data_IF_598303273852
#
_entry.id   IF_598303273852
#
_cell.length_a   1.000
_cell.length_b   1.000
_cell.length_c   1.000
_cell.angle_alpha   90.00
_cell.angle_beta   90.00
_cell.angle_gamma   90.00
#
_symmetry.space_group_name_H-M   'P 1'
#
loop_
_entity.id
_entity.type
_entity.pdbx_description
1 polymer ?
#
# COMPACT_ATOMS: atom_id res chain seq x y z
N UNK A 1 0.92 -23.75 5.56
CA UNK A 1 -0.01 -23.74 5.64
C UNK A 1 -0.70 -22.03 6.28
N UNK A 2 -1.30 -21.27 6.12
CA UNK A 2 -1.77 -20.12 6.85
C UNK A 2 -2.70 -20.71 7.41
N UNK A 3 -3.19 -20.26 8.85
CA UNK A 3 -4.21 -20.42 10.21
C UNK A 3 -5.31 -19.46 9.81
N UNK A 4 -6.41 -19.69 10.24
CA UNK A 4 -7.54 -18.66 10.07
C UNK A 4 -7.20 -17.08 10.76
N UNK A 5 -6.13 -16.69 11.71
CA UNK A 5 -5.87 -15.75 12.07
C UNK A 5 -4.83 -15.06 10.59
N UNK A 6 -4.04 -15.61 10.25
CA UNK A 6 -2.66 -15.10 9.20
C UNK A 6 -4.20 -15.01 8.10
N UNK A 7 -4.95 -15.78 7.83
CA UNK A 7 -5.98 -15.43 6.24
C UNK A 7 -6.64 -14.12 6.40
N UNK A 8 -7.22 -14.06 7.88
CA UNK A 8 -7.86 -12.63 8.38
C UNK A 8 -7.18 -11.87 7.57
N UNK A 9 -6.22 -11.65 8.92
CA UNK A 9 -4.79 -10.61 8.55
C UNK A 9 -4.59 -10.31 7.04
N UNK A 10 -4.24 -11.22 6.68
CA UNK A 10 -4.05 -11.22 5.22
C UNK A 10 -4.94 -10.13 4.56
N UNK A 11 -6.57 -10.64 4.52
CA UNK A 11 -7.59 -10.34 3.84
C UNK A 11 -7.85 -8.76 4.03
N UNK A 12 -7.39 -8.18 5.72
CA UNK A 12 -7.71 -6.92 5.95
C UNK A 12 -6.49 -6.07 5.78
N UNK A 13 -5.29 -6.54 5.47
CA UNK A 13 -4.38 -6.00 4.76
C UNK A 13 -3.93 -6.00 3.57
N UNK A 14 -5.02 -6.85 2.53
CA UNK A 14 -4.36 -6.56 1.15
C UNK A 14 -5.53 -6.05 0.82
N UNK A 15 -6.83 -5.79 1.61
CA UNK A 15 -8.05 -4.90 1.07
C UNK A 15 -7.69 -3.12 1.39
N UNK A 16 -6.65 -3.01 3.14
CA UNK A 16 -5.72 -1.88 3.02
C UNK A 16 -4.98 -1.01 2.18
N UNK A 17 -4.45 -2.27 1.61
CA UNK A 17 -3.26 -2.06 0.53
C UNK A 17 -4.12 -1.29 -1.23
N UNK A 18 -5.34 -2.06 -1.39
CA UNK A 18 -6.23 -1.71 -2.33
C UNK A 18 -6.35 -0.71 -2.50
N UNK A 19 -7.18 0.31 -1.11
CA UNK A 19 -7.37 1.36 -0.72
C UNK A 19 -6.57 2.39 -1.13
N UNK A 20 -5.51 2.25 -0.67
CA UNK A 20 -4.32 3.03 -0.76
C UNK A 20 -4.09 2.77 -2.24
N UNK A 21 -3.48 1.92 -3.13
CA UNK A 21 -3.15 2.05 -4.40
C UNK A 21 -3.97 2.79 -4.93
N UNK A 22 -5.63 3.11 -4.83
CA UNK A 22 -6.59 3.50 -5.87
C UNK A 22 -6.97 4.86 -4.88
N UNK A 23 -6.02 5.32 -3.66
CA UNK A 23 -7.27 6.45 -2.87
C UNK A 23 -7.41 7.85 -4.17
N UNK A 24 -6.72 8.06 -4.78
CA UNK A 24 -6.67 9.48 -5.67
C UNK A 24 -8.35 9.16 -6.24
N UNK A 25 -9.01 8.10 -6.50
CA UNK A 25 -10.08 7.51 -7.40
C UNK A 25 -11.18 7.82 -6.36
N UNK A 26 -10.86 7.27 -4.75
CA UNK A 26 -12.14 7.00 -3.71
C UNK A 26 -12.01 7.63 -2.58
N UNK A 27 -11.13 8.47 -2.12
CA UNK A 27 -10.78 8.62 -0.73
C UNK A 27 -10.27 10.11 -0.32
N UNK A 28 -10.26 10.97 0.90
CA UNK A 28 -10.30 12.04 1.11
C UNK A 28 -9.02 11.59 2.30
N UNK A 29 -8.20 13.39 2.40
CA UNK A 29 -7.27 13.55 3.14
C UNK A 29 -7.44 12.58 4.54
N UNK A 30 -8.61 12.86 5.26
CA UNK A 30 -8.49 12.22 6.12
C UNK A 30 -8.70 10.37 6.44
N UNK A 31 -8.93 10.04 5.13
CA UNK A 31 -9.40 8.68 5.43
C UNK A 31 -7.91 7.72 4.84
N UNK A 32 -6.71 8.61 3.67
CA UNK A 32 -5.81 8.06 3.76
C UNK A 32 -4.97 8.21 4.47
N UNK A 33 -5.07 9.26 5.62
CA UNK A 33 -3.82 9.70 6.82
C UNK A 33 -4.59 8.66 8.02
N UNK A 34 -5.42 8.65 8.19
CA UNK A 34 -5.73 7.32 9.01
C UNK A 34 -5.48 5.61 8.82
N UNK A 35 -4.73 5.77 7.44
CA UNK A 35 -4.47 4.71 6.67
C UNK A 35 -2.64 4.19 7.28
N UNK A 36 -2.19 5.56 7.10
CA UNK A 36 -0.91 5.25 7.25
C UNK A 36 -0.09 5.94 8.15
N UNK A 37 0.54 5.08 9.11
CA UNK A 37 1.40 5.82 10.50
C UNK A 37 1.81 7.18 10.63
N UNK A 38 1.90 7.87 11.21
CA UNK A 38 2.36 8.94 11.63
C UNK A 38 4.10 9.16 11.15
N UNK A 39 4.99 7.83 11.11
CA UNK A 39 5.92 7.88 11.16
C UNK A 39 6.22 7.28 9.45
N UNK A 40 5.38 7.45 8.44
CA UNK A 40 5.19 6.53 7.56
C UNK A 40 6.28 6.85 6.54
N UNK A 41 7.27 6.03 6.03
CA UNK A 41 7.89 6.45 4.90
C UNK A 41 7.43 5.56 3.90
N UNK A 42 7.70 6.13 2.54
CA UNK A 42 8.19 5.46 0.94
C UNK A 42 9.07 5.89 0.83
N UNK A 43 10.01 4.11 -0.42
CA UNK A 43 10.32 4.56 -1.12
C UNK A 43 9.70 4.26 -2.76
N UNK A 44 9.23 5.60 -3.42
CA UNK A 44 8.67 5.32 -4.53
C UNK A 44 10.08 4.61 -5.50
N UNK A 45 8.92 3.91 -6.90
CA UNK A 45 9.40 3.31 -8.08
C UNK A 45 10.50 4.27 -8.71
N UNK A 46 10.55 5.60 -8.30
CA UNK A 46 11.30 7.24 -9.01
C UNK A 46 12.70 7.23 -8.58
N UNK A 47 12.67 6.27 -6.83
CA UNK A 47 14.22 6.53 -6.32
C UNK A 47 13.57 7.96 -5.17
N UNK A 48 12.79 8.60 -5.42
CA UNK A 48 12.04 9.58 -4.63
C UNK A 48 11.59 8.89 -3.20
N UNK A 49 12.00 9.76 -2.01
CA UNK A 49 11.14 9.50 -0.80
C UNK A 49 10.90 10.12 -0.54
N UNK A 50 9.11 9.48 0.11
CA UNK A 50 7.82 10.12 0.40
C UNK A 50 7.74 10.34 2.34
N UNK A 51 7.30 10.98 2.82
CA UNK A 51 6.67 11.18 3.86
C UNK A 51 4.83 11.02 3.56
N UNK A 52 3.93 10.74 5.49
CA UNK A 52 2.96 10.62 5.09
C UNK A 52 1.61 12.07 4.39
N UNK A 53 2.60 13.38 5.07
CA UNK A 53 2.21 14.49 4.49
C UNK A 53 1.99 14.37 2.97
N UNK A 54 3.59 14.01 2.14
CA UNK A 54 4.01 13.95 0.69
C UNK A 54 2.60 13.08 -0.11
N UNK A 55 2.04 11.74 0.78
CA UNK A 55 1.29 11.32 -0.32
C UNK A 55 -0.29 12.07 -0.04
N UNK A 56 -0.33 12.63 1.01
CA UNK A 56 -1.59 12.81 1.50
C UNK A 56 -1.56 14.09 0.50
N UNK A 57 -0.80 15.19 0.62
CA UNK A 57 -0.89 16.31 -0.58
C UNK A 57 -1.20 15.98 -1.56
N UNK A 58 -0.49 14.92 -2.07
CA UNK A 58 -0.51 14.15 -3.90
C UNK A 58 -1.62 14.14 -4.04
N UNK A 59 -2.76 13.62 -3.25
CA UNK A 59 -4.47 13.48 -3.79
C UNK A 59 -5.15 14.38 -4.83
N UNK A 60 -4.41 15.43 -4.61
CA UNK A 60 -5.03 16.67 -5.01
C UNK A 60 -4.78 16.55 -6.31
N UNK A 61 -3.79 16.18 -6.69
CA UNK A 61 -3.01 16.66 -8.30
C UNK A 61 -2.89 15.30 -8.83
N UNK A 62 -3.28 13.88 -8.26
CA UNK A 62 -3.27 12.85 -8.70
C UNK A 62 -4.13 12.55 -9.94
N UNK A 63 -4.26 12.19 -11.10
CA UNK A 63 -4.97 11.37 -11.85
C UNK A 63 -5.82 10.18 -11.43
N UNK A 64 -7.05 10.48 -11.26
CA UNK A 64 -7.78 8.94 -11.06
C UNK A 64 -7.16 7.79 -12.39
N UNK A 65 -6.50 6.98 -11.29
CA UNK A 65 -6.00 5.40 -12.53
C UNK A 65 -6.26 4.48 -11.58
N UNK A 66 -6.93 3.34 -12.27
CA UNK A 66 -6.97 2.44 -11.67
C UNK A 66 -5.68 1.04 -11.10
N UNK A 67 -5.29 0.73 -10.24
CA UNK A 67 -4.29 -0.03 -10.13
C UNK A 67 -4.28 -1.24 -9.34
N UNK A 68 -3.90 -2.67 -10.04
CA UNK A 68 -4.62 -3.10 -9.57
C UNK A 68 -3.51 -4.45 -8.67
N UNK A 69 -3.77 -5.25 -7.45
CA UNK A 69 -2.72 -6.31 -7.25
C UNK A 69 -3.00 -7.39 -7.11
N UNK A 70 -2.34 -8.04 -7.37
CA UNK A 70 -1.65 -9.58 -7.37
C UNK A 70 -0.65 -10.63 -6.74
N UNK A 71 -0.89 -11.53 -6.82
CA UNK A 71 0.16 -12.18 -5.92
C UNK A 71 0.18 -11.78 -4.74
N UNK A 72 -0.70 -11.76 -3.87
CA UNK A 72 -0.46 -11.27 -2.33
C UNK A 72 0.30 -12.99 -1.51
N UNK A 73 1.24 -12.23 -0.99
CA UNK A 73 1.77 -12.78 0.09
C UNK A 73 2.23 -11.92 1.53
N UNK A 74 1.24 -12.66 2.44
CA UNK A 74 1.58 -12.47 3.72
C UNK A 74 3.11 -12.88 4.61
N UNK A 75 3.83 -12.05 5.35
CA UNK A 75 4.75 -12.91 6.24
C UNK A 75 4.75 -12.06 7.79
N UNK A 76 3.91 -12.92 8.51
CA UNK A 76 3.42 -12.32 10.09
C UNK A 76 5.08 -12.17 10.85
N UNK A 77 5.33 -11.22 10.99
CA UNK A 77 6.82 -10.99 11.76
C UNK A 77 6.73 -11.17 13.15
N UNK A 78 5.56 -10.13 13.84
CA UNK A 78 5.06 -11.05 15.21
C UNK A 78 3.56 -10.24 15.09
N UNK A 79 3.12 -10.79 16.43
CA UNK A 79 1.71 -10.16 16.70
C UNK A 79 1.20 -8.59 16.29
N UNK A 80 2.12 -7.49 16.19
CA UNK A 80 1.96 -6.16 15.79
C UNK A 80 2.87 -6.01 14.51
N UNK A 81 3.57 -6.97 14.18
CA UNK A 81 4.06 -6.36 12.63
C UNK A 81 3.78 -7.30 11.39
N UNK A 82 3.45 -7.14 10.78
CA UNK A 82 3.44 -8.20 8.90
C UNK A 82 3.93 -7.38 8.03
N UNK A 83 4.67 -8.46 7.03
CA UNK A 83 5.14 -8.14 5.57
C UNK A 83 4.43 -8.57 4.17
N UNK A 84 4.04 -7.22 3.53
CA UNK A 84 3.09 -7.76 2.55
C UNK A 84 3.73 -7.11 1.31
N UNK A 85 3.51 -8.51 0.22
CA UNK A 85 4.48 -8.45 -0.30
C UNK A 85 3.34 -8.89 -1.73
N UNK A 86 3.59 -8.22 -2.99
CA UNK A 86 2.61 -8.53 -4.39
C UNK A 86 3.41 -7.82 -5.84
N UNK A 87 2.25 -7.64 -6.65
CA UNK A 87 2.34 -7.11 -8.11
C UNK A 87 1.96 -6.16 -8.22
N UNK A 88 1.83 -5.04 -8.54
CA UNK A 88 1.12 -3.97 -9.31
C UNK A 88 1.00 -3.74 -10.50
N UNK A 89 -0.05 -3.66 -11.11
CA UNK A 89 -0.52 -3.34 -12.77
C UNK A 89 -1.06 -1.90 -12.74
N UNK A 90 -0.54 -0.73 -13.23
CA UNK A 90 -1.55 0.31 -13.11
C UNK A 90 -1.71 0.57 -14.69
N UNK A 91 -2.96 0.63 -14.68
CA UNK A 91 -3.11 1.01 -16.22
C UNK A 91 -3.45 2.69 -16.71
N UNK A 92 -2.06 2.67 -17.64
CA UNK A 92 -1.96 4.59 -17.93
C UNK A 92 -3.05 4.54 -19.43
N UNK A 93 -3.95 5.53 -19.18
CA UNK A 93 -4.93 5.55 -20.26
C UNK A 93 -4.31 5.70 -21.78
N UNK A 94 -4.51 4.43 -22.42
CA UNK A 94 -4.33 4.56 -23.89
C UNK A 94 -2.43 4.02 -23.89
N UNK A 95 -1.95 4.10 -23.21
CA UNK A 95 -0.14 3.47 -22.86
C UNK A 95 -0.45 2.10 -22.37
N UNK A 96 1.29 1.56 -22.41
CA UNK A 96 1.45 0.68 -21.82
C UNK A 96 1.38 0.65 -20.11
N UNK A 97 0.37 -0.55 -19.91
CA UNK A 97 0.87 -0.63 -18.29
C UNK A 97 2.23 -0.60 -17.65
N UNK A 98 2.26 0.02 -16.14
CA UNK A 98 3.53 0.09 -15.50
C UNK A 98 3.03 -0.95 -14.38
N UNK A 99 4.70 -1.98 -14.38
CA UNK A 99 4.17 -2.69 -13.12
C UNK A 99 5.08 -2.86 -12.16
N UNK A 100 5.20 -3.23 -11.20
CA UNK A 100 5.83 -2.89 -10.13
C UNK A 100 6.00 -4.54 -8.87
N UNK A 101 7.09 -4.63 -8.38
CA UNK A 101 7.08 -5.38 -7.52
C UNK A 101 6.97 -4.26 -6.10
N UNK A 102 5.89 -4.81 -5.17
CA UNK A 102 5.68 -4.02 -4.50
C UNK A 102 5.91 -4.78 -2.75
N UNK A 103 5.97 -4.30 -1.48
CA UNK A 103 5.93 -4.59 -0.33
C UNK A 103 5.74 -3.17 0.49
N UNK A 104 5.02 -3.53 1.35
CA UNK A 104 4.34 -2.69 2.65
C UNK A 104 4.56 -3.59 3.85
N UNK A 105 5.36 -2.44 5.01
CA UNK A 105 5.17 -3.16 5.88
C UNK A 105 4.67 -2.40 6.82
N UNK A 106 3.20 -3.05 8.05
CA UNK A 106 2.10 -2.62 8.96
C UNK A 106 2.82 -2.90 10.42
N UNK A 107 2.18 -2.58 10.90
CA UNK A 107 2.00 -2.07 12.18
C UNK A 107 0.94 -1.89 13.02
N UNK A 108 0.46 -2.54 14.21
CA UNK A 108 -0.57 -2.55 15.54
C UNK A 108 0.06 -1.95 16.28
N UNK A 109 -0.88 -0.43 16.58
CA UNK A 109 -0.23 -0.05 17.48
C UNK A 109 -1.52 0.74 18.49
N UNK A 110 -1.69 0.63 19.33
CA UNK A 110 -3.04 0.86 20.34
C UNK A 110 -4.45 0.19 19.41
N UNK A 111 -4.18 -1.33 19.10
CA UNK A 111 -5.17 -1.91 18.68
C UNK A 111 -5.39 -1.89 16.82
N UNK A 112 -4.31 -0.76 16.21
CA UNK A 112 -5.09 -0.75 14.77
C UNK A 112 -3.69 -0.70 14.06
N UNK A 113 -4.44 -1.30 13.20
CA UNK A 113 -3.21 -1.56 11.92
C UNK A 113 -2.66 -0.80 10.96
N UNK A 114 -1.74 -0.14 10.97
CA UNK A 114 -0.95 0.98 10.11
C UNK A 114 -0.01 0.52 9.24
N UNK A 115 -0.07 1.12 7.54
CA UNK A 115 1.50 0.99 6.89
C UNK A 115 2.18 2.02 7.45
N UNK A 116 3.50 1.72 8.02
CA UNK A 116 4.39 2.30 8.36
C UNK A 116 5.46 2.18 6.71
N UNK A 117 5.44 1.14 6.17
CA UNK A 117 6.64 2.15 4.97
C UNK A 117 5.74 0.67 3.47
N UNK A 118 6.33 1.44 2.38
CA UNK A 118 5.90 1.19 1.46
C UNK A 118 7.63 1.02 0.66
N UNK A 119 7.39 -0.23 -0.23
CA UNK A 119 8.15 0.33 -1.22
C UNK A 119 7.75 -0.37 -2.78
N UNK A 120 8.11 0.16 -3.94
CA UNK A 120 7.76 -0.16 -5.12
C UNK A 120 8.96 -0.36 -6.34
N UNK A 121 9.20 -1.29 -6.82
CA UNK A 121 10.73 -1.34 -7.80
C UNK A 121 9.98 -1.64 -8.85
N UNK A 122 10.46 -1.14 -10.50
CA UNK A 122 9.76 -1.25 -11.28
C UNK A 122 9.64 -2.46 -12.20
N UNK A 123 9.23 -2.82 -12.41
CA UNK A 123 9.47 -4.58 -13.14
C UNK A 123 9.16 -4.10 -14.83
N UNK A 124 9.65 -4.76 -15.80
CA UNK A 124 9.73 -4.85 -17.41
C UNK A 124 7.86 -5.46 -17.17
#
# INVERSE_FOLDING_TARGET
MKDAGEVNLLLQLSQLEKQLLNSATERSADFVTSLLSPDFQEFGTSGLVYVRADIVDALADEPATTTSAEDLDLRVISSDAALLTYKSTKAVGGAASVRALRSSLSVRRDGEWRMLFHQGTRIA
#
